data_IF_123906755311
#
_entry.id   IF_123906755311
#
_cell.length_a   1.000
_cell.length_b   1.000
_cell.length_c   1.000
_cell.angle_alpha   90.00
_cell.angle_beta   90.00
_cell.angle_gamma   90.00
#
_symmetry.space_group_name_H-M   'P 1'
#
loop_
_entity.id
_entity.type
_entity.pdbx_description
1 polymer ?
#
# COMPACT_ATOMS: atom_id res chain seq x y z
N UNK A 1 18.69 -31.46 9.75
CA UNK A 1 19.13 -29.97 8.33
C UNK A 1 18.71 -31.19 6.44
N UNK A 2 18.33 -30.45 5.82
CA UNK A 2 17.88 -29.20 5.63
C UNK A 2 16.51 -28.74 5.90
N UNK A 3 15.83 -27.67 4.93
CA UNK A 3 15.39 -27.31 4.34
C UNK A 3 15.30 -25.25 4.66
N UNK A 4 16.41 -24.49 4.56
CA UNK A 4 16.38 -23.21 4.43
C UNK A 4 15.94 -22.99 2.72
N UNK A 5 14.16 -22.85 3.22
CA UNK A 5 13.64 -22.88 2.13
C UNK A 5 13.77 -21.24 1.77
N UNK A 6 14.97 -20.49 1.71
CA UNK A 6 15.58 -19.48 1.00
C UNK A 6 14.86 -19.20 -0.52
N UNK A 7 13.53 -18.97 -0.84
CA UNK A 7 13.03 -18.83 -2.22
C UNK A 7 14.38 -17.66 -2.61
N UNK A 8 14.92 -17.95 -3.49
CA UNK A 8 15.47 -16.77 -4.33
C UNK A 8 14.63 -15.75 -5.00
N UNK A 9 13.66 -15.24 -4.23
CA UNK A 9 12.81 -13.87 -4.86
C UNK A 9 13.83 -12.94 -4.19
N UNK A 10 14.70 -11.93 -5.41
CA UNK A 10 14.69 -11.16 -5.46
C UNK A 10 13.34 -10.29 -5.95
N UNK A 11 12.85 -10.23 -4.87
CA UNK A 11 11.83 -9.12 -4.63
C UNK A 11 12.50 -7.71 -4.56
N UNK A 12 12.53 -7.07 -5.36
CA UNK A 12 13.25 -5.77 -5.54
C UNK A 12 12.62 -4.96 -4.45
N UNK A 13 12.87 -4.56 -3.39
CA UNK A 13 12.33 -3.98 -1.96
C UNK A 13 12.87 -2.82 -2.82
N UNK A 14 11.53 -1.88 -3.28
CA UNK A 14 11.65 -0.79 -3.25
C UNK A 14 11.57 0.10 -1.71
N UNK A 15 12.96 1.14 -1.75
CA UNK A 15 12.59 1.95 -0.53
C UNK A 15 11.10 2.54 -0.19
N UNK A 16 10.96 2.88 0.63
CA UNK A 16 9.72 3.21 1.72
C UNK A 16 9.25 4.78 0.83
N UNK A 17 9.91 5.63 0.52
CA UNK A 17 9.96 6.86 -0.09
C UNK A 17 9.33 6.32 -1.15
N UNK A 18 9.69 5.06 -2.17
CA UNK A 18 8.94 5.14 -3.32
C UNK A 18 7.45 4.65 -3.19
N UNK A 19 7.38 3.89 -1.85
CA UNK A 19 6.04 3.29 -1.75
C UNK A 19 5.08 4.71 -1.01
N UNK A 20 5.75 5.38 -0.40
CA UNK A 20 4.89 6.51 0.02
C UNK A 20 4.49 7.35 -1.06
N UNK A 21 5.53 8.02 -2.04
CA UNK A 21 4.99 8.54 -3.51
C UNK A 21 3.80 7.79 -4.19
N UNK A 22 3.88 6.33 -4.53
CA UNK A 22 2.91 5.67 -4.87
C UNK A 22 1.59 5.95 -3.95
N UNK A 23 1.35 5.84 -2.65
CA UNK A 23 0.34 5.98 -1.86
C UNK A 23 -0.18 7.23 -1.99
N UNK A 24 0.32 8.00 -1.74
CA UNK A 24 -0.10 9.85 -2.18
C UNK A 24 -0.11 9.40 -4.29
N UNK A 25 0.27 8.86 -5.11
CA UNK A 25 -0.74 9.20 -6.19
C UNK A 25 -2.19 8.18 -6.14
N UNK A 26 -2.23 7.46 -5.20
CA UNK A 26 -3.39 7.01 -5.22
C UNK A 26 -4.69 7.86 -5.10
N UNK A 27 -3.89 8.86 -3.70
CA UNK A 27 -4.93 9.91 -3.02
C UNK A 27 -5.07 11.18 -4.19
N UNK A 28 -4.30 11.40 -5.28
CA UNK A 28 -4.80 11.95 -6.34
C UNK A 28 -6.16 12.11 -6.61
N UNK A 29 -6.84 13.39 -6.66
CA UNK A 29 -8.20 13.44 -6.21
C UNK A 29 -8.55 13.74 -5.22
N UNK A 30 -8.41 12.71 -4.12
CA UNK A 30 -9.12 13.15 -2.87
C UNK A 30 -8.90 14.24 -2.20
N UNK A 31 -9.58 15.25 -2.06
CA UNK A 31 -9.39 16.98 -1.29
C UNK A 31 -9.99 16.70 -0.09
N UNK A 32 -10.48 15.91 0.94
CA UNK A 32 -11.18 16.21 1.44
C UNK A 32 -10.18 15.78 3.10
N UNK A 33 -11.14 16.23 4.35
CA UNK A 33 -10.00 16.24 5.50
C UNK A 33 -9.72 14.83 6.23
N UNK A 34 -10.29 13.66 5.68
CA UNK A 34 -9.89 12.73 5.58
C UNK A 34 -8.77 11.65 5.09
N UNK A 35 -8.88 12.61 3.68
CA UNK A 35 -7.52 12.78 2.84
C UNK A 35 -6.16 13.07 3.16
N UNK A 36 -6.42 14.17 3.97
CA UNK A 36 -5.24 15.42 4.75
C UNK A 36 -4.73 14.16 6.09
N UNK A 37 -5.83 13.43 7.07
CA UNK A 37 -5.14 12.94 7.60
C UNK A 37 -4.53 11.71 7.27
N UNK A 38 -4.85 11.16 5.84
CA UNK A 38 -4.45 9.78 5.80
C UNK A 38 -2.75 10.31 4.71
N UNK A 39 -2.82 11.27 4.61
CA UNK A 39 -1.60 11.86 3.56
C UNK A 39 -0.49 12.16 5.16
N UNK A 40 -1.17 12.11 6.11
CA UNK A 40 -0.14 12.56 7.42
C UNK A 40 0.38 11.16 8.24
N UNK A 41 -0.63 10.63 7.88
CA UNK A 41 -0.24 8.67 8.64
C UNK A 41 0.53 8.39 7.24
N UNK A 42 1.02 8.32 6.26
CA UNK A 42 1.67 7.65 5.52
C UNK A 42 2.85 8.60 5.56
N UNK A 43 3.18 9.72 5.77
CA UNK A 43 4.21 10.41 6.66
C UNK A 43 4.91 10.00 7.72
N UNK A 44 3.93 10.03 8.48
CA UNK A 44 4.41 9.36 9.59
C UNK A 44 5.25 7.70 10.03
N UNK A 45 4.20 6.67 8.97
CA UNK A 45 4.90 5.70 8.88
C UNK A 45 6.68 5.64 8.49
N UNK A 46 6.58 4.17 9.23
CA UNK A 46 8.45 4.04 9.37
C UNK A 46 8.49 2.51 8.65
N UNK A 47 7.59 2.19 8.73
CA UNK A 47 7.57 0.56 7.83
C UNK A 47 6.64 0.36 6.64
N UNK A 48 7.07 -0.27 5.42
CA UNK A 48 6.03 -0.71 4.86
C UNK A 48 4.97 -1.28 5.15
N UNK A 49 5.25 -2.36 6.74
CA UNK A 49 3.76 -2.70 7.22
C UNK A 49 2.67 -1.45 7.52
N UNK A 50 3.61 -0.73 8.20
CA UNK A 50 2.70 0.33 8.68
C UNK A 50 1.87 1.23 7.20
N UNK A 51 2.60 1.11 6.42
CA UNK A 51 1.97 1.95 4.75
C UNK A 51 1.02 0.98 4.70
N UNK A 52 0.80 -0.40 4.74
CA UNK A 52 0.11 -1.50 3.94
C UNK A 52 -1.23 -1.16 4.84
N UNK A 53 -1.03 -0.86 6.00
CA UNK A 53 -2.59 -0.76 7.41
C UNK A 53 -3.35 0.10 7.05
N UNK A 54 -2.79 1.33 6.29
CA UNK A 54 -3.67 2.45 5.37
C UNK A 54 -4.04 2.04 4.37
N UNK A 55 -3.81 0.91 3.95
CA UNK A 55 -4.88 0.34 2.50
C UNK A 55 -6.27 0.79 2.58
N UNK A 56 -7.03 0.03 3.64
CA UNK A 56 -8.73 0.28 3.77
C UNK A 56 -8.82 1.69 4.19
N UNK A 57 -8.00 2.24 5.01
CA UNK A 57 -8.41 3.91 4.63
C UNK A 57 -8.56 4.56 3.68
N UNK A 58 -7.24 4.20 2.57
CA UNK A 58 -7.07 4.70 1.50
C UNK A 58 -8.29 3.83 0.32
N UNK A 59 -8.43 3.33 1.03
CA UNK A 59 -9.78 2.28 -0.35
C UNK A 59 -10.75 3.43 0.12
N UNK A 60 -11.55 3.69 1.30
CA UNK A 60 -12.39 4.00 1.65
C UNK A 60 -12.53 5.10 1.12
N UNK A 61 -11.35 6.17 1.02
CA UNK A 61 -10.97 7.32 0.95
C UNK A 61 -11.70 7.79 -0.88
N UNK A 62 -10.43 6.54 -1.18
CA UNK A 62 -10.58 6.50 -2.85
C UNK A 62 -11.89 6.16 -3.50
N UNK A 63 -13.09 5.23 -2.22
CA UNK A 63 -14.00 4.79 -2.42
C UNK A 63 -14.99 5.82 -3.04
N UNK A 64 -15.26 6.32 -1.53
CA UNK A 64 -15.91 8.13 -1.34
C UNK A 64 -16.40 8.72 -2.66
N UNK A 65 -14.58 9.44 -3.16
CA UNK A 65 -14.36 10.49 -3.91
C UNK A 65 -14.62 10.23 -5.38
N UNK A 66 -14.78 8.17 -5.70
CA UNK A 66 -15.10 7.91 -7.44
C UNK A 66 -15.99 6.95 -7.14
N UNK A 67 -15.05 5.68 -6.92
CA UNK A 67 -15.82 4.92 -6.89
C UNK A 67 -15.28 3.39 -6.33
N UNK A 68 -15.84 2.39 -5.80
CA UNK A 68 -15.23 0.97 -5.40
C UNK A 68 -14.34 0.67 -6.30
N UNK A 69 -14.86 0.52 -7.44
CA UNK A 69 -13.78 -0.16 -8.39
C UNK A 69 -12.91 0.73 -8.94
N UNK A 70 -12.21 1.86 -8.50
CA UNK A 70 -10.92 2.45 -8.80
C UNK A 70 -10.30 2.45 -7.57
N UNK A 71 -10.87 2.65 -6.45
CA UNK A 71 -10.33 2.26 -5.16
C UNK A 71 -9.76 0.85 -4.89
N UNK A 72 -10.35 -0.44 -5.94
CA UNK A 72 -9.88 -1.61 -6.27
C UNK A 72 -8.84 -1.29 -7.01
N UNK A 73 -8.61 -0.95 -7.97
CA UNK A 73 -7.76 -1.23 -8.69
C UNK A 73 -6.41 -0.17 -8.30
N UNK A 74 -6.78 0.71 -8.05
CA UNK A 74 -5.50 1.68 -7.25
C UNK A 74 -4.65 1.01 -6.39
N UNK A 75 -5.54 0.00 -5.56
CA UNK A 75 -5.10 -0.41 -3.98
C UNK A 75 -4.21 -1.57 -4.67
N UNK A 76 -5.04 -2.22 -5.92
CA UNK A 76 -4.70 -3.62 -6.10
C UNK A 76 -3.38 -3.92 -7.35
N UNK A 77 -3.19 -2.30 -7.21
CA UNK A 77 -1.78 -1.94 -7.74
C UNK A 77 -0.53 -1.92 -7.46
N UNK A 78 -0.99 -1.37 -5.83
CA UNK A 78 -0.25 -1.71 -4.81
C UNK A 78 0.74 -2.95 -4.45
N UNK A 79 -0.07 -3.85 -4.38
CA UNK A 79 -0.18 -4.87 -3.79
C UNK A 79 1.95 -5.37 -3.94
N UNK A 80 2.39 -5.05 -5.83
CA UNK A 80 3.72 -5.80 -5.85
C UNK A 80 4.01 -4.73 -5.54
N UNK A 81 4.26 -3.53 -5.03
CA UNK A 81 5.15 -2.73 -3.78
C UNK A 81 5.48 -3.47 -2.64
N UNK A 82 4.76 -4.14 -2.29
CA UNK A 82 4.65 -4.55 -1.24
C UNK A 82 5.34 -6.11 -1.06
N UNK A 83 5.65 -6.55 -2.07
CA UNK A 83 6.19 -8.10 -2.19
C UNK A 83 7.43 -7.92 -1.66
N UNK A 84 7.78 -8.91 -0.81
CA UNK A 84 9.21 -9.08 0.07
C UNK A 84 9.18 -8.05 1.01
N UNK A 85 8.24 -7.51 1.49
CA UNK A 85 8.27 -6.89 2.48
C UNK A 85 7.13 -7.28 3.84
N UNK A 86 6.36 -7.87 3.14
CA UNK A 86 5.06 -8.53 3.71
C UNK A 86 5.28 -9.57 2.94
N UNK A 87 4.53 -11.16 4.31
CA UNK A 87 4.87 -12.44 4.04
C UNK A 87 3.24 -12.31 2.86
N UNK A 88 3.08 -13.50 2.05
CA UNK A 88 2.06 -13.40 1.03
C UNK A 88 0.51 -13.44 1.32
N UNK A 89 0.53 -14.27 2.62
CA UNK A 89 -0.63 -14.07 3.24
C UNK A 89 -1.54 -13.32 3.78
N UNK A 90 -0.64 -11.81 3.91
CA UNK A 90 -1.04 -10.65 4.44
C UNK A 90 -1.14 -9.55 2.86
N UNK A 91 -0.62 -10.13 1.56
CA UNK A 91 -0.52 -8.92 0.57
C UNK A 91 -1.83 -9.64 -0.10
N UNK A 92 -3.00 -9.44 0.57
CA UNK A 92 -4.40 -9.82 0.10
C UNK A 92 -4.91 -8.69 -1.00
N UNK A 93 -5.72 -9.35 -2.59
CA UNK A 93 -6.48 -8.03 -3.05
C UNK A 93 -8.03 -7.69 -1.85
N UNK A 94 -7.89 -6.50 -2.06
CA UNK A 94 -9.81 -6.28 -1.94
C UNK A 94 -10.90 -6.14 -3.28
#
# INVERSE_FOLDING_TARGET
>A
MPEAFESEFSYNRLPIEKIRLKLHACLQGCRDAHTQRIIYKIELAQTPADLWLLRSDLYQCIARVHSQSVAKERINGLVNLFQGWLPDRQLILI
#
